data_IF_888723940907
#
_entry.id   IF_888723940907
#
_cell.length_a   1.000
_cell.length_b   1.000
_cell.length_c   1.000
_cell.angle_alpha   90.00
_cell.angle_beta   90.00
_cell.angle_gamma   90.00
#
_symmetry.space_group_name_H-M   'P 1'
#
loop_
_entity.id
_entity.type
_entity.pdbx_description
1 polymer ?
#
# COMPACT_ATOMS: atom_id res chain seq x y z
N UNK A 1 -2.94 -21.72 10.64
CA UNK A 1 -2.82 -20.22 11.40
C UNK A 1 -1.15 -19.73 11.59
N UNK A 2 -0.40 -20.46 11.51
CA UNK A 2 1.16 -20.23 10.84
C UNK A 2 1.20 -19.79 9.43
N UNK A 3 0.69 -20.10 8.43
CA UNK A 3 0.64 -19.39 6.91
C UNK A 3 -0.57 -18.91 6.75
N UNK A 4 -1.39 -18.16 7.57
CA UNK A 4 -1.74 -16.93 7.15
C UNK A 4 -1.19 -15.72 7.95
N UNK A 5 -0.25 -16.07 9.11
CA UNK A 5 0.46 -14.63 9.48
C UNK A 5 1.70 -14.40 8.36
N UNK A 6 2.17 -15.61 8.20
CA UNK A 6 3.50 -15.55 7.24
C UNK A 6 3.08 -14.78 5.95
N UNK A 7 1.64 -15.24 5.04
CA UNK A 7 1.41 -14.32 3.97
C UNK A 7 1.03 -13.16 4.59
N UNK A 8 0.54 -12.82 5.15
CA UNK A 8 0.21 -11.35 5.79
C UNK A 8 1.17 -10.63 6.18
N UNK A 9 2.59 -11.51 6.48
CA UNK A 9 3.88 -10.50 6.61
C UNK A 9 4.39 -10.27 5.31
N UNK A 10 4.51 -11.50 4.34
CA UNK A 10 5.42 -10.81 3.44
C UNK A 10 5.13 -10.03 2.75
N UNK A 11 3.24 -9.54 2.59
CA UNK A 11 2.56 -8.57 2.09
C UNK A 11 3.46 -7.40 2.19
N UNK A 12 3.04 -7.21 3.42
CA UNK A 12 3.27 -6.13 4.07
C UNK A 12 4.51 -5.49 4.00
N UNK A 13 5.47 -6.52 4.34
CA UNK A 13 6.68 -6.57 4.53
C UNK A 13 7.45 -6.01 2.95
N UNK A 14 6.60 -6.80 1.42
CA UNK A 14 7.43 -6.15 0.54
C UNK A 14 7.36 -4.74 -0.17
N UNK A 15 6.15 -3.77 -0.07
CA UNK A 15 5.76 -2.65 -0.06
C UNK A 15 6.90 -1.71 0.70
N UNK A 16 7.06 -1.70 1.81
CA UNK A 16 7.51 -1.10 2.39
C UNK A 16 8.86 -0.74 2.61
N UNK A 17 9.61 -2.51 1.55
CA UNK A 17 10.81 -2.20 1.19
C UNK A 17 11.29 -1.84 0.17
N UNK A 18 10.33 -1.99 -1.17
CA UNK A 18 9.88 -1.63 -2.21
C UNK A 18 10.03 0.17 -2.62
N UNK A 19 9.42 0.64 -1.52
CA UNK A 19 9.35 2.11 -0.81
C UNK A 19 10.21 2.81 -0.45
N UNK A 20 11.06 2.12 0.43
CA UNK A 20 12.30 2.88 0.89
C UNK A 20 13.12 2.43 -0.20
N UNK A 21 13.34 1.82 -1.40
CA UNK A 21 14.43 1.44 -2.38
C UNK A 21 14.04 2.98 -3.25
N UNK A 22 12.93 2.92 -3.43
CA UNK A 22 12.57 3.79 -4.65
C UNK A 22 12.96 5.38 -4.26
N UNK A 23 12.27 5.69 -2.85
CA UNK A 23 12.61 6.83 -1.85
C UNK A 23 13.98 7.25 -1.44
N UNK A 24 14.80 6.51 -0.93
CA UNK A 24 15.96 6.30 -0.43
C UNK A 24 15.78 7.74 0.43
N UNK A 25 16.68 8.95 0.47
CA UNK A 25 16.66 9.95 1.30
C UNK A 25 15.50 10.23 1.78
N UNK A 26 14.19 10.00 1.45
CA UNK A 26 12.78 10.75 1.64
C UNK A 26 11.68 9.84 2.28
N UNK A 27 12.85 7.66 2.28
CA UNK A 27 11.75 7.01 2.81
C UNK A 27 10.80 6.77 4.00
N UNK A 28 11.11 8.14 5.03
CA UNK A 28 10.45 8.21 6.34
C UNK A 28 9.28 9.02 5.69
N UNK A 29 9.52 9.68 4.76
CA UNK A 29 8.34 10.83 4.76
C UNK A 29 7.15 9.42 3.54
N UNK A 30 7.68 8.86 2.76
CA UNK A 30 6.78 7.80 1.98
C UNK A 30 6.36 6.91 2.83
N UNK A 31 7.31 5.91 3.72
CA UNK A 31 6.63 5.35 4.43
C UNK A 31 5.75 5.74 5.30
N UNK A 32 5.81 6.97 5.93
CA UNK A 32 4.64 7.69 6.93
C UNK A 32 3.08 7.82 6.07
N UNK A 33 3.30 8.08 4.88
CA UNK A 33 2.42 8.02 3.97
C UNK A 33 1.56 6.53 3.80
N UNK A 34 2.00 5.35 3.93
CA UNK A 34 2.06 4.61 3.89
C UNK A 34 1.47 3.75 5.16
N UNK A 35 1.79 4.37 6.26
CA UNK A 35 0.66 3.56 7.48
C UNK A 35 0.06 4.59 7.79
N UNK A 36 -0.42 6.26 7.34
CA UNK A 36 -1.15 6.78 7.04
C UNK A 36 -2.73 6.27 6.32
N UNK A 37 -2.34 5.67 5.03
CA UNK A 37 -3.06 4.64 4.56
C UNK A 37 -3.67 3.77 5.47
N UNK A 38 -3.39 3.22 6.27
CA UNK A 38 -3.45 1.83 7.12
C UNK A 38 -4.55 2.50 7.90
N UNK A 39 -3.97 3.25 8.77
CA UNK A 39 -4.86 4.36 9.60
C UNK A 39 -6.13 4.22 9.08
N UNK A 40 -6.37 5.16 7.76
CA UNK A 40 -7.49 5.19 6.94
C UNK A 40 -8.35 3.92 6.93
N UNK A 41 -7.91 3.21 6.67
CA UNK A 41 -8.45 1.72 6.03
C UNK A 41 -9.05 1.32 7.35
N UNK A 42 -8.44 1.29 8.43
CA UNK A 42 -8.72 0.70 10.19
C UNK A 42 -9.77 1.84 10.31
N UNK A 43 -10.46 3.06 10.32
CA UNK A 43 -11.43 3.62 9.83
C UNK A 43 -12.70 3.42 9.27
N UNK A 44 -12.35 3.06 7.95
CA UNK A 44 -13.09 2.89 6.48
C UNK A 44 -14.19 1.69 6.91
N UNK A 45 -13.16 0.83 7.76
CA UNK A 45 -13.64 -0.84 7.60
C UNK A 45 -14.98 -0.52 8.82
N UNK A 46 -14.98 -0.07 9.96
CA UNK A 46 -16.34 -0.27 10.43
C UNK A 46 -17.08 1.05 10.43
N UNK A 47 -16.79 1.89 9.59
CA UNK A 47 -17.84 2.66 8.65
C UNK A 47 -18.17 1.82 7.79
N UNK A 48 -18.35 1.21 7.02
CA UNK A 48 -18.44 0.34 5.66
C UNK A 48 -19.29 -0.70 6.17
N UNK A 49 -19.19 -1.42 7.24
CA UNK A 49 -20.21 -2.36 7.87
C UNK A 49 -21.38 -1.59 8.36
N UNK A 50 -21.05 -0.39 8.99
CA UNK A 50 -22.50 0.15 9.39
C UNK A 50 -23.44 1.19 8.44
N UNK A 51 -22.84 1.07 7.22
CA UNK A 51 -23.56 1.49 5.95
C UNK A 51 -24.51 0.59 5.32
N UNK A 52 -23.60 -1.05 5.40
CA UNK A 52 -23.84 -1.81 4.27
C UNK A 52 -24.49 -2.91 5.07
N UNK A 53 -24.21 -2.78 6.08
CA UNK A 53 -25.08 -4.21 6.93
C UNK A 53 -26.08 -3.64 8.02
N UNK A 54 -27.00 -4.13 7.54
CA UNK A 54 -28.41 -3.20 8.04
C UNK A 54 -28.76 -4.44 9.49
N UNK A 55 -28.48 -6.13 8.41
CA UNK A 55 -29.55 -6.49 9.27
C UNK A 55 -27.75 -8.01 9.50
N UNK A 56 -27.77 -7.94 10.75
CA UNK A 56 -26.41 -8.62 11.16
C UNK A 56 -26.90 -10.39 10.68
N UNK A 57 -27.57 -10.77 10.35
CA UNK A 57 -27.92 -12.35 10.19
C UNK A 57 -27.65 -12.95 8.98
N UNK A 58 -28.28 -11.98 7.97
CA UNK A 58 -28.11 -11.89 6.59
C UNK A 58 -26.60 -12.16 6.17
N UNK A 59 -26.36 -13.69 5.83
CA UNK A 59 -25.37 -14.15 4.88
C UNK A 59 -24.88 -13.28 3.90
N UNK A 60 -25.84 -12.91 2.82
CA UNK A 60 -25.52 -12.66 1.73
C UNK A 60 -25.06 -11.10 1.41
N UNK A 61 -25.00 -10.16 2.62
CA UNK A 61 -24.92 -8.85 2.94
C UNK A 61 -23.12 -8.45 3.20
N UNK A 62 -22.84 -9.66 3.96
CA UNK A 62 -21.81 -10.07 4.49
C UNK A 62 -20.73 -10.52 2.96
N UNK A 63 -21.17 -11.11 2.12
CA UNK A 63 -20.72 -11.90 1.11
C UNK A 63 -20.18 -10.73 0.04
N UNK A 64 -20.94 -10.33 -0.29
CA UNK A 64 -21.41 -8.95 -1.30
C UNK A 64 -19.66 -7.78 -0.94
N UNK A 65 -19.66 -7.10 0.37
CA UNK A 65 -18.66 -6.92 1.14
C UNK A 65 -17.31 -7.37 0.99
N UNK A 66 -17.44 -8.49 1.26
CA UNK A 66 -16.12 -9.38 1.57
C UNK A 66 -15.46 -9.56 -0.11
N UNK A 67 -16.56 -9.79 -0.84
CA UNK A 67 -15.86 -9.91 -2.82
C UNK A 67 -15.35 -8.53 -2.76
N UNK A 68 -16.19 -7.43 -2.68
CA UNK A 68 -16.16 -5.91 -2.67
C UNK A 68 -14.21 -5.54 -2.48
N UNK A 69 -14.18 -6.05 -1.13
CA UNK A 69 -12.59 -5.83 -0.75
C UNK A 69 -11.69 -6.34 -1.16
N UNK A 70 -12.29 -7.83 -1.93
CA UNK A 70 -11.41 -8.89 -2.14
C UNK A 70 -11.06 -8.12 -3.65
N UNK A 71 -11.95 -7.44 -4.39
CA UNK A 71 -11.23 -7.23 -5.50
C UNK A 71 -10.75 -5.86 -5.65
N UNK A 72 -11.25 -4.96 -4.73
CA UNK A 72 -10.37 -3.69 -4.66
C UNK A 72 -8.99 -3.83 -4.68
N UNK A 73 -8.63 -5.21 -3.24
CA UNK A 73 -7.41 -5.76 -3.22
C UNK A 73 -6.46 -6.10 -4.14
N UNK A 74 -7.43 -6.90 -4.95
CA UNK A 74 -6.84 -7.51 -6.61
C UNK A 74 -6.08 -6.47 -7.40
N UNK A 75 -7.40 -5.75 -7.58
CA UNK A 75 -6.92 -4.18 -8.80
C UNK A 75 -5.14 -3.57 -7.82
N UNK A 76 -5.37 -3.34 -6.37
CA UNK A 76 -4.51 -2.62 -6.24
C UNK A 76 -2.79 -3.25 -5.95
N UNK A 77 -3.22 -4.50 -6.25
CA UNK A 77 -1.82 -5.63 -5.98
C UNK A 77 -1.75 -5.31 -7.57
N UNK A 78 -2.56 -5.52 -8.52
CA UNK A 78 -2.17 -5.62 -10.14
C UNK A 78 -1.12 -3.71 -10.03
N UNK A 79 -1.88 -3.25 -9.95
CA UNK A 79 -1.33 -1.81 -10.09
C UNK A 79 0.24 -1.43 -9.64
N UNK A 80 0.27 -2.44 -7.99
CA UNK A 80 1.91 -2.17 -7.70
C UNK A 80 2.49 -2.73 -8.73
N UNK A 81 2.23 -4.39 -9.36
CA UNK A 81 3.23 -4.77 -9.96
C UNK A 81 3.32 -3.67 -11.13
N UNK A 82 2.42 -2.72 -11.94
CA UNK A 82 2.83 -2.08 -13.06
C UNK A 82 3.96 -1.17 -12.75
N UNK A 83 3.41 -0.12 -11.11
CA UNK A 83 4.74 1.08 -10.89
C UNK A 83 5.43 0.56 -10.42
N UNK A 84 5.91 -0.61 -9.61
CA UNK A 84 6.90 -1.05 -8.79
C UNK A 84 8.52 -0.78 -9.92
N UNK A 85 8.69 0.00 -9.44
CA UNK A 85 9.98 0.29 -9.89
C UNK A 85 11.30 -0.01 -8.51
N UNK A 86 12.31 -0.50 -9.72
CA UNK A 86 13.30 -1.29 -8.42
C UNK A 86 14.57 0.09 -8.54
N UNK A 87 14.29 1.11 -9.05
CA UNK A 87 15.34 1.77 -9.75
C UNK A 87 14.80 2.89 -9.04
N UNK A 88 15.63 4.19 -8.65
CA UNK A 88 15.78 5.15 -7.60
C UNK A 88 15.11 5.97 -8.44
N UNK A 89 13.85 6.75 -7.85
CA UNK A 89 12.89 7.77 -8.39
C UNK A 89 13.93 8.79 -8.79
N UNK A 90 13.66 9.77 -9.93
CA UNK A 90 13.98 10.75 -10.58
C UNK A 90 14.61 11.87 -9.03
N UNK A 91 13.46 12.34 -8.62
CA UNK A 91 13.49 13.17 -7.49
C UNK A 91 15.01 12.59 -6.11
N UNK A 92 15.37 11.44 -6.00
CA UNK A 92 16.57 10.88 -5.53
C UNK A 92 17.98 10.98 -5.94
N UNK A 93 18.12 11.17 -6.99
CA UNK A 93 19.02 11.66 -7.87
C UNK A 93 19.58 12.95 -7.60
N UNK A 94 20.13 13.31 -6.56
CA UNK A 94 21.22 14.27 -6.72
C UNK A 94 21.27 14.71 -7.93
N UNK A 95 21.03 15.97 -8.44
CA UNK A 95 21.20 16.43 -9.64
C UNK A 95 23.13 17.32 -9.04
N UNK A 96 23.84 16.25 -9.50
CA UNK A 96 25.73 16.36 -9.43
C UNK A 96 25.51 17.63 -10.88
N UNK A 97 24.72 18.98 -10.33
CA UNK A 97 25.72 20.03 -10.41
C UNK A 97 26.68 20.21 -9.95
N UNK A 98 27.97 19.66 -10.88
CA UNK A 98 29.06 19.72 -10.49
C UNK A 98 29.87 19.09 -11.62
N UNK A 99 29.13 19.41 -12.91
CA UNK A 99 30.01 19.64 -14.09
C UNK A 99 30.08 20.73 -14.82
N UNK A 100 30.34 21.92 -14.51
CA UNK A 100 30.42 23.01 -14.94
C UNK A 100 31.72 23.99 -14.03
N UNK A 101 32.61 23.20 -13.60
CA UNK A 101 33.68 23.75 -13.53
C UNK A 101 34.58 24.00 -14.19
N UNK A 102 34.97 24.62 -14.74
CA UNK A 102 36.31 24.59 -15.76
C UNK A 102 36.41 23.89 -17.05
N UNK A 103 35.73 24.13 -18.06
CA UNK A 103 37.22 24.97 -19.24
C UNK A 103 36.53 26.23 -19.64
#
# INVERSE_FOLDING_TARGET
>A
MAINFVLASTNCGGFYKCATLISRQYAHFVVAGIQFEKSVTLFVSPLLFLLFVQDESNREQWRIIFIGMAIILFVANSFFWFFVTDQPAEFTKIVTKQKSEKE
#
